data_IF_654811269000
#
_entry.id   IF_654811269000
#
_cell.length_a   1.000
_cell.length_b   1.000
_cell.length_c   1.000
_cell.angle_alpha   90.00
_cell.angle_beta   90.00
_cell.angle_gamma   90.00
#
_symmetry.space_group_name_H-M   'P 1'
#
loop_
_entity.id
_entity.type
_entity.pdbx_description
1 polymer ?
#
# COMPACT_ATOMS: atom_id res chain seq x y z
N UNK A 1 10.20 -3.20 -6.54
CA UNK A 1 8.76 -2.62 -7.04
C UNK A 1 8.76 -1.85 -8.45
N UNK A 2 7.75 -1.93 -8.92
CA UNK A 2 7.01 -1.51 -10.30
C UNK A 2 6.29 -0.32 -9.84
N UNK A 3 6.13 0.87 -10.96
CA UNK A 3 5.25 1.81 -11.28
C UNK A 3 4.34 1.52 -12.21
N UNK A 4 2.96 1.44 -12.49
CA UNK A 4 2.03 1.10 -12.98
C UNK A 4 1.29 2.00 -13.74
N UNK A 5 0.85 2.17 -15.21
CA UNK A 5 -0.33 3.18 -15.39
C UNK A 5 -1.15 2.38 -16.39
N UNK A 6 -2.62 2.26 -15.80
CA UNK A 6 -3.31 1.13 -16.68
C UNK A 6 -3.58 2.24 -17.87
N UNK A 7 -3.89 3.27 -17.98
CA UNK A 7 -4.14 4.12 -19.36
C UNK A 7 -3.18 3.64 -20.02
N UNK A 8 -2.38 2.80 -20.08
CA UNK A 8 -1.54 2.45 -21.21
C UNK A 8 -2.06 1.09 -21.89
N UNK A 9 -2.91 0.28 -21.00
CA UNK A 9 -3.27 -0.90 -21.50
C UNK A 9 -4.78 -1.09 -22.64
N UNK A 10 -5.29 0.57 -22.13
CA UNK A 10 -6.54 1.17 -23.27
C UNK A 10 -7.99 1.11 -21.70
N UNK A 11 -9.16 2.11 -23.13
CA UNK A 11 -9.90 2.78 -22.47
C UNK A 11 -10.57 1.41 -21.41
N UNK A 12 -10.94 0.64 -22.63
CA UNK A 12 -11.62 -0.60 -21.45
C UNK A 12 -11.00 -0.61 -20.50
N UNK A 13 -9.59 -0.34 -19.54
CA UNK A 13 -9.04 -1.30 -19.06
C UNK A 13 -9.14 0.07 -17.69
N UNK A 14 -9.96 -0.22 -16.78
CA UNK A 14 -10.29 0.89 -15.46
C UNK A 14 -8.95 0.28 -14.27
N UNK A 15 -8.90 1.16 -13.44
CA UNK A 15 -8.29 0.73 -11.86
C UNK A 15 -8.86 -0.17 -11.42
N UNK A 16 -10.07 -0.27 -11.27
CA UNK A 16 -10.65 -1.87 -10.70
C UNK A 16 -10.66 -2.91 -11.41
N UNK A 17 -10.01 -2.80 -12.45
CA UNK A 17 -9.54 -3.75 -13.55
C UNK A 17 -8.61 -4.01 -12.78
N UNK A 18 -7.76 -3.14 -12.61
CA UNK A 18 -6.30 -3.38 -12.20
C UNK A 18 -6.04 -3.66 -10.44
N UNK A 19 -7.13 -3.59 -10.08
CA UNK A 19 -7.14 -4.12 -8.40
C UNK A 19 -6.96 -5.14 -8.33
N UNK A 20 -8.74 -5.84 -8.76
CA UNK A 20 -8.49 -7.39 -9.61
C UNK A 20 -7.33 -8.44 -10.36
N UNK A 21 -6.74 -7.16 -10.87
CA UNK A 21 -5.57 -8.24 -11.23
C UNK A 21 -4.52 -8.22 -10.43
N UNK A 22 -4.23 -7.30 -9.18
CA UNK A 22 -3.25 -7.71 -8.61
C UNK A 22 -3.80 -8.57 -7.54
N UNK A 23 -4.87 -8.20 -6.95
CA UNK A 23 -5.32 -9.59 -6.00
C UNK A 23 -5.30 -11.28 -6.20
N UNK A 24 -5.83 -10.92 -7.63
CA UNK A 24 -5.80 -12.49 -8.11
C UNK A 24 -4.62 -12.79 -8.63
N UNK A 25 -3.72 -12.24 -8.75
CA UNK A 25 -1.91 -12.62 -9.28
C UNK A 25 -1.54 -13.60 -7.45
N UNK A 26 -1.70 -12.15 -6.40
CA UNK A 26 -1.65 -12.38 -5.24
C UNK A 26 -2.30 -13.33 -4.63
N UNK A 27 -3.38 -13.99 -4.58
CA UNK A 27 -4.10 -15.30 -4.95
C UNK A 27 -3.81 -16.64 -5.15
N UNK A 28 -3.18 -16.11 -6.68
CA UNK A 28 -2.90 -17.37 -7.69
C UNK A 28 -1.86 -17.99 -7.12
N UNK A 29 -0.77 -17.15 -6.71
CA UNK A 29 0.74 -17.62 -6.64
C UNK A 29 0.54 -17.44 -5.08
N UNK A 30 -0.38 -17.20 -4.42
CA UNK A 30 0.10 -17.36 -2.46
C UNK A 30 1.51 -16.05 -2.09
N UNK A 31 1.98 -15.56 -3.07
CA UNK A 31 3.02 -14.43 -2.61
C UNK A 31 2.60 -12.92 -2.79
N UNK A 32 3.30 -12.13 -2.33
CA UNK A 32 3.03 -11.11 -1.87
C UNK A 32 3.36 -10.37 -3.72
N UNK A 33 2.11 -9.58 -3.66
CA UNK A 33 2.22 -8.51 -4.92
C UNK A 33 0.61 -7.10 -4.14
N UNK A 34 1.39 -6.39 -4.21
CA UNK A 34 0.28 -5.08 -3.57
C UNK A 34 0.20 -3.97 -4.29
N UNK A 35 -0.84 -2.99 -3.71
CA UNK A 35 -0.38 -1.42 -4.63
C UNK A 35 -0.05 -0.93 -3.03
N UNK A 36 0.76 -0.30 -3.36
CA UNK A 36 1.51 0.38 -2.04
C UNK A 36 1.56 1.91 -2.36
N UNK A 37 1.18 2.73 -3.39
CA UNK A 37 1.20 3.46 -3.36
C UNK A 37 0.05 4.20 -4.80
N UNK A 38 -0.66 4.73 -3.79
CA UNK A 38 -2.18 5.19 -5.12
C UNK A 38 -1.76 6.49 -5.11
N UNK A 39 -0.66 6.80 -6.35
CA UNK A 39 -0.60 7.95 -6.61
C UNK A 39 -1.19 9.44 -7.15
N UNK A 40 -1.35 8.89 -8.62
CA UNK A 40 -2.73 9.53 -9.64
C UNK A 40 -3.71 8.75 -9.96
N UNK A 41 -4.94 9.34 -9.50
CA UNK A 41 -6.02 8.23 -10.48
C UNK A 41 -5.93 8.08 -11.51
N UNK A 42 -6.22 6.59 -11.56
CA UNK A 42 -6.17 6.10 -13.14
C UNK A 42 -4.52 6.29 -13.92
N UNK A 43 -3.67 6.59 -13.14
CA UNK A 43 -2.39 7.36 -14.09
C UNK A 43 -1.35 6.61 -13.41
N UNK A 44 -0.89 6.72 -12.03
CA UNK A 44 -0.02 6.18 -11.53
C UNK A 44 -0.35 5.47 -10.17
N UNK A 45 -0.07 4.30 -9.77
CA UNK A 45 0.52 3.58 -8.92
C UNK A 45 1.83 2.53 -8.92
N UNK A 46 2.25 2.25 -7.62
CA UNK A 46 3.38 1.38 -7.29
C UNK A 46 2.57 0.29 -6.88
N UNK A 47 3.37 -0.92 -7.43
CA UNK A 47 2.68 -2.25 -7.28
C UNK A 47 4.30 -2.80 -6.44
N UNK A 48 4.33 -3.31 -5.21
CA UNK A 48 5.45 -4.14 -4.52
C UNK A 48 4.87 -5.73 -4.56
N UNK A 49 5.86 -6.45 -4.88
CA UNK A 49 5.78 -7.71 -4.79
C UNK A 49 7.12 -8.49 -5.16
N UNK A 50 7.19 -9.65 -4.83
CA UNK A 50 8.03 -10.91 -5.67
C UNK A 50 8.38 -10.47 -6.88
N UNK A 51 9.53 -11.31 -7.67
CA UNK A 51 9.67 -10.58 -8.80
C UNK A 51 9.12 -11.42 -9.68
N UNK A 52 8.25 -12.47 -9.73
CA UNK A 52 7.89 -13.37 -10.57
C UNK A 52 6.18 -12.98 -10.68
N UNK A 53 5.62 -12.41 -9.35
CA UNK A 53 4.02 -11.53 -9.39
C UNK A 53 4.52 -10.25 -10.01
N UNK A 54 5.77 -9.69 -10.04
CA UNK A 54 5.63 -7.99 -10.45
C UNK A 54 5.73 -8.40 -12.38
N UNK A 55 6.38 -9.32 -12.83
CA UNK A 55 6.87 -9.60 -14.33
C UNK A 55 5.21 -10.30 -14.44
N UNK A 56 4.75 -11.25 -13.47
CA UNK A 56 3.31 -11.06 -14.19
C UNK A 56 2.30 -10.63 -14.41
N UNK A 57 2.45 -9.42 -13.55
CA UNK A 57 1.49 -8.28 -13.57
C UNK A 57 2.12 -7.85 -15.47
N UNK A 58 3.39 -7.54 -15.26
CA UNK A 58 3.71 -6.86 -16.51
C UNK A 58 3.31 -7.70 -18.01
N UNK A 59 3.32 -8.96 -17.80
CA UNK A 59 2.53 -9.69 -18.70
C UNK A 59 1.32 -9.70 -19.02
N UNK A 60 0.56 -9.87 -17.91
CA UNK A 60 -1.47 -9.86 -17.71
C UNK A 60 -1.70 -8.54 -18.38
N UNK A 61 -0.94 -7.10 -17.67
CA UNK A 61 -0.83 -5.96 -18.28
C UNK A 61 -1.20 -5.77 -19.88
N UNK A 62 -0.01 -6.68 -20.54
CA UNK A 62 0.00 -6.80 -22.48
C UNK A 62 -1.14 -7.33 -22.98
N UNK A 63 -1.42 -8.72 -22.10
CA UNK A 63 -2.45 -9.28 -22.84
C UNK A 63 -3.73 -8.74 -22.31
N UNK A 64 -4.14 -8.00 -21.35
CA UNK A 64 -5.19 -6.97 -21.61
C UNK A 64 -5.52 -6.11 -22.80
N UNK A 65 -4.76 -5.26 -23.07
CA UNK A 65 -4.22 -5.02 -24.68
C UNK A 65 -4.86 -5.54 -25.43
N UNK A 66 -4.45 -6.83 -25.63
CA UNK A 66 -4.97 -7.40 -27.04
C UNK A 66 -6.64 -7.84 -26.66
N UNK A 67 -6.83 -8.81 -25.26
CA UNK A 67 -7.80 -9.31 -24.99
C UNK A 67 -9.38 -8.40 -24.99
N UNK A 68 -9.01 -6.95 -24.40
CA UNK A 68 -10.49 -5.90 -24.69
C UNK A 68 -11.56 -6.48 -23.65
N UNK A 69 -11.11 -7.45 -22.79
CA UNK A 69 -12.18 -7.57 -21.78
C UNK A 69 -11.97 -7.88 -20.45
N UNK A 70 -12.19 -7.60 -19.71
CA UNK A 70 -12.17 -7.50 -17.46
C UNK A 70 -13.27 -8.23 -17.17
N UNK A 71 -14.22 -9.05 -17.90
CA UNK A 71 -14.69 -10.36 -17.06
C UNK A 71 -13.85 -11.12 -16.43
N UNK A 72 -15.07 -11.63 -15.48
CA UNK A 72 -13.89 -12.28 -14.31
C UNK A 72 -13.52 -13.38 -14.59
N UNK A 73 -14.01 -14.05 -15.66
CA UNK A 73 -13.19 -15.61 -15.91
C UNK A 73 -12.27 -15.83 -17.05
N UNK A 74 -12.39 -13.99 -17.69
CA UNK A 74 -10.94 -13.67 -18.50
C UNK A 74 -10.25 -13.01 -18.01
N UNK A 75 -10.10 -12.54 -16.51
CA UNK A 75 -8.80 -12.08 -15.56
C UNK A 75 -8.59 -13.28 -15.14
N UNK A 76 -9.19 -14.32 -14.93
CA UNK A 76 -8.82 -15.50 -13.54
C UNK A 76 -8.09 -16.81 -15.13
N UNK A 77 -8.27 -16.41 -16.60
CA UNK A 77 -7.36 -17.06 -17.47
C UNK A 77 -6.15 -16.23 -17.71
N UNK A 78 -6.55 -14.91 -18.18
CA UNK A 78 -4.95 -14.21 -18.15
C UNK A 78 -4.35 -13.96 -16.84
N UNK A 79 -4.36 -13.97 -16.00
CA UNK A 79 -3.39 -14.37 -14.88
C UNK A 79 -2.83 -15.76 -14.93
N UNK A 80 -3.57 -16.59 -14.80
CA UNK A 80 -2.92 -18.13 -15.14
C UNK A 80 -1.91 -18.67 -16.22
N UNK A 81 -2.33 -17.86 -17.33
CA UNK A 81 -1.55 -18.00 -18.24
C UNK A 81 0.16 -17.09 -18.25
N UNK A 82 -0.27 -15.97 -18.03
CA UNK A 82 1.06 -14.76 -17.63
C UNK A 82 1.42 -15.78 -16.39
N UNK A 83 1.19 -16.47 -15.21
CA UNK A 83 1.98 -17.09 -14.10
C UNK A 83 2.55 -18.11 -14.82
N UNK A 84 2.02 -18.67 -15.46
CA UNK A 84 2.42 -19.79 -16.36
C UNK A 84 3.94 -19.72 -17.02
N UNK A 85 3.54 -19.02 -17.92
CA UNK A 85 5.04 -17.98 -18.50
C UNK A 85 5.50 -17.33 -18.05
N UNK A 86 5.61 -16.42 -16.74
CA UNK A 86 6.67 -15.86 -16.08
C UNK A 86 7.55 -17.32 -15.42
N UNK A 87 7.28 -18.23 -14.79
CA UNK A 87 7.08 -19.39 -13.73
C UNK A 87 8.71 -19.91 -14.73
N UNK A 88 7.96 -20.16 -16.16
CA UNK A 88 8.91 -21.18 -16.84
C UNK A 88 10.59 -20.23 -17.37
N UNK A 89 9.81 -18.48 -17.86
CA UNK A 89 10.93 -17.68 -17.54
C UNK A 89 12.02 -17.52 -16.45
N UNK A 90 11.46 -17.72 -15.36
CA UNK A 90 12.21 -17.75 -14.29
C UNK A 90 13.27 -19.33 -13.80
N UNK A 91 12.38 -20.65 -14.33
CA UNK A 91 13.06 -21.59 -14.50
C UNK A 91 14.57 -21.44 -15.66
N UNK A 92 14.00 -20.95 -16.76
CA UNK A 92 14.95 -20.85 -17.77
C UNK A 92 15.66 -19.93 -17.36
N UNK A 93 16.10 -18.89 -16.66
CA UNK A 93 17.05 -17.92 -15.93
C UNK A 93 17.89 -18.87 -15.19
N UNK A 94 17.20 -19.92 -14.37
CA UNK A 94 17.71 -20.77 -13.48
C UNK A 94 18.88 -21.51 -13.50
N UNK A 95 18.15 -22.36 -14.61
CA UNK A 95 18.96 -23.32 -15.49
C UNK A 95 20.25 -22.08 -16.05
N UNK A 96 19.87 -21.60 -16.67
CA UNK A 96 21.54 -20.51 -17.03
C UNK A 96 22.08 -20.10 -16.50
N UNK A 97 21.60 -20.34 -15.58
CA UNK A 97 22.81 -19.26 -14.50
C UNK A 97 22.59 -17.61 -14.47
N UNK A 98 21.59 -17.44 -14.89
CA UNK A 98 21.27 -16.03 -15.25
C UNK A 98 19.96 -15.27 -13.82
N UNK A 99 20.59 -14.00 -13.41
CA UNK A 99 19.39 -13.53 -13.03
C UNK A 99 18.20 -13.17 -13.32
N UNK A 100 17.58 -13.80 -12.22
CA UNK A 100 16.03 -13.18 -13.17
C UNK A 100 15.71 -11.35 -12.65
N UNK A 101 15.80 -10.70 -13.73
CA UNK A 101 15.38 -9.22 -13.72
C UNK A 101 14.23 -9.04 -14.58
N UNK A 102 13.54 -7.85 -13.66
CA UNK A 102 12.13 -7.21 -14.22
C UNK A 102 12.39 -6.17 -15.19
N UNK A 103 12.11 -6.19 -16.28
CA UNK A 103 12.48 -5.46 -17.68
C UNK A 103 11.00 -3.92 -18.08
N UNK A 104 11.02 -3.11 -18.12
CA UNK A 104 10.13 -2.20 -18.26
C UNK A 104 9.47 -3.38 -19.22
N UNK A 105 7.75 -2.79 -18.97
CA UNK A 105 6.81 -3.56 -19.98
C UNK A 105 5.52 -2.59 -20.37
N UNK A 106 4.89 -2.49 -21.08
CA UNK A 106 3.80 -1.75 -21.73
C UNK A 106 2.89 -0.61 -20.99
N UNK A 107 2.93 -1.64 -19.37
CA UNK A 107 2.23 -0.74 -18.27
C UNK A 107 3.06 -0.58 -17.28
N UNK A 108 3.56 -1.37 -17.42
CA UNK A 108 4.60 -1.12 -16.02
C UNK A 108 6.05 -0.97 -16.25
N UNK A 109 6.70 -0.46 -14.88
CA UNK A 109 8.44 0.32 -15.06
C UNK A 109 9.02 -0.17 -13.61
N UNK A 110 10.03 -1.20 -13.61
CA UNK A 110 10.61 -1.16 -12.23
C UNK A 110 11.44 0.14 -12.01
N UNK A 111 11.33 0.22 -10.44
CA UNK A 111 11.80 0.72 -9.86
C UNK A 111 13.40 0.47 -9.80
N UNK A 112 13.88 1.05 -10.31
CA UNK A 112 15.81 0.20 -10.17
C UNK A 112 16.31 0.85 -8.91
N UNK A 113 17.16 -0.09 -7.92
CA UNK A 113 17.86 0.68 -6.82
C UNK A 113 16.69 0.21 -5.32
N UNK A 114 15.74 -0.25 -5.56
CA UNK A 114 14.23 -0.31 -4.13
C UNK A 114 14.08 -1.94 -4.44
N UNK A 115 14.59 -2.52 -3.30
CA UNK A 115 14.69 -3.81 -3.42
C UNK A 115 13.71 -4.18 -2.00
N UNK A 116 12.96 -3.35 -0.94
CA UNK A 116 12.44 -3.68 0.35
C UNK A 116 11.16 -3.24 -0.23
N UNK A 117 9.78 -4.14 -0.40
CA UNK A 117 8.23 -3.72 -0.53
C UNK A 117 7.72 -2.44 0.46
N UNK A 118 8.29 -1.27 0.02
CA UNK A 118 7.60 -0.26 1.70
C UNK A 118 6.08 -0.23 1.22
N UNK A 119 5.75 -0.18 2.32
CA UNK A 119 4.48 0.43 2.36
C UNK A 119 3.20 -0.47 2.51
N UNK A 120 4.01 -2.06 2.64
CA UNK A 120 3.19 -3.39 1.80
C UNK A 120 3.61 -3.89 3.68
N UNK A 121 2.21 -5.11 3.30
CA UNK A 121 2.07 -5.90 4.60
C UNK A 121 2.98 -7.13 5.07
N UNK A 122 3.95 -7.14 3.76
CA UNK A 122 5.43 -7.62 4.17
C UNK A 122 6.18 -7.10 5.48
N UNK A 123 5.95 -5.93 5.84
CA UNK A 123 6.72 -4.98 6.62
C UNK A 123 5.82 -4.82 7.60
N UNK A 124 4.78 -5.83 8.02
CA UNK A 124 3.94 -5.56 9.37
C UNK A 124 4.60 -6.32 10.59
N UNK A 125 5.45 -7.20 10.68
CA UNK A 125 5.74 -7.92 11.60
C UNK A 125 7.28 -6.92 11.94
N UNK A 126 7.61 -5.97 11.52
CA UNK A 126 8.74 -4.84 11.28
C UNK A 126 7.74 -3.50 12.67
N UNK A 127 6.17 -3.77 12.59
CA UNK A 127 5.83 -2.83 13.34
C UNK A 127 5.94 -2.61 14.43
N UNK A 128 5.90 -3.72 15.52
CA UNK A 128 6.18 -3.77 16.85
C UNK A 128 7.78 -3.02 17.32
N UNK A 129 8.63 -3.24 16.53
CA UNK A 129 10.23 -3.10 17.07
C UNK A 129 9.89 -1.18 16.67
N UNK A 130 9.25 -0.84 15.71
CA UNK A 130 9.65 0.83 15.17
C UNK A 130 8.76 1.23 16.08
N UNK A 131 7.61 0.96 16.53
CA UNK A 131 6.61 1.38 17.46
C UNK A 131 7.28 1.61 18.48
N UNK A 132 8.13 0.42 19.34
CA UNK A 132 9.01 0.69 20.60
C UNK A 132 10.32 2.07 20.06
N UNK A 133 10.61 2.10 19.32
CA UNK A 133 11.52 2.78 18.85
C UNK A 133 11.02 4.27 19.06
N UNK A 134 9.79 4.31 17.98
CA UNK A 134 9.67 6.02 18.12
C UNK A 134 8.48 6.17 19.43
N UNK A 135 8.22 5.34 20.37
CA UNK A 135 7.95 5.65 21.90
C UNK A 135 9.06 6.19 22.72
N UNK A 136 10.51 6.34 22.65
CA UNK A 136 11.58 6.23 22.43
C UNK A 136 12.03 7.75 22.55
N UNK A 137 11.25 8.22 21.14
CA UNK A 137 12.04 9.11 20.26
C UNK A 137 10.96 10.91 20.23
N UNK A 138 9.48 10.70 21.02
CA UNK A 138 8.75 11.30 21.14
C UNK A 138 8.03 11.70 22.54
N UNK A 139 8.36 12.83 22.97
CA UNK A 139 7.76 13.30 24.71
C UNK A 139 6.61 13.55 24.40
N UNK A 140 5.51 13.07 25.25
CA UNK A 140 4.41 13.24 24.92
C UNK A 140 3.88 15.05 25.31
N UNK A 141 4.65 15.37 26.10
CA UNK A 141 4.30 17.10 26.48
C UNK A 141 4.85 17.95 25.58
N UNK A 142 6.20 17.51 24.36
CA UNK A 142 6.57 18.44 23.51
C UNK A 142 5.27 18.37 22.27
N UNK A 143 4.46 17.01 22.35
CA UNK A 143 3.91 16.49 21.17
C UNK A 143 2.41 17.23 21.29
N UNK A 144 1.67 17.48 23.01
CA UNK A 144 1.13 18.18 23.03
C UNK A 144 1.36 19.89 23.02
N UNK A 145 1.95 20.18 23.60
CA UNK A 145 2.13 21.94 22.67
C UNK A 145 2.64 22.05 21.15
N UNK A 146 2.78 20.79 20.48
CA UNK A 146 2.87 20.95 18.64
C UNK A 146 1.82 20.53 18.27
N UNK A 147 0.09 20.48 19.41
CA UNK A 147 -0.80 19.76 18.37
C UNK A 147 -1.50 21.05 17.62
N UNK A 148 -0.98 22.05 18.13
CA UNK A 148 -1.27 23.67 16.58
C UNK A 148 -0.74 23.25 15.55
N UNK A 149 0.02 22.82 15.59
CA UNK A 149 1.10 22.68 14.18
C UNK A 149 0.66 21.35 13.53
N UNK A 150 -0.49 20.39 14.27
CA UNK A 150 -0.48 19.15 13.41
C UNK A 150 -2.47 18.98 13.22
N UNK A 151 -3.27 19.54 14.27
CA UNK A 151 -4.22 19.51 14.36
C UNK A 151 -4.77 20.74 13.17
N UNK A 152 -6.17 19.97 12.21
CA UNK A 152 -6.04 20.64 11.01
C UNK A 152 -5.06 21.05 10.41
N UNK A 153 -4.27 20.51 10.06
CA UNK A 153 -2.66 20.99 9.53
C UNK A 153 -1.96 20.17 8.60
N UNK A 154 -1.76 18.72 9.52
CA UNK A 154 -1.16 17.50 8.81
C UNK A 154 -2.20 16.63 8.25
N UNK A 155 -1.71 16.25 7.47
CA UNK A 155 -2.09 14.68 7.03
C UNK A 155 -1.54 13.87 6.48
N UNK A 156 -1.22 12.68 7.19
CA UNK A 156 -0.85 11.32 7.35
C UNK A 156 -1.04 10.79 6.20
N UNK A 157 -0.34 10.29 5.32
CA UNK A 157 -0.32 8.97 4.13
C UNK A 157 -0.75 8.06 4.38
N UNK A 158 -1.16 7.33 5.72
CA UNK A 158 -2.23 6.30 6.11
C UNK A 158 -3.50 6.58 5.70
N UNK A 159 -4.44 7.51 6.27
CA UNK A 159 -5.58 7.56 6.34
C UNK A 159 -6.24 8.73 5.38
N UNK A 160 -5.14 9.77 5.01
CA UNK A 160 -5.71 10.91 4.35
C UNK A 160 -6.44 11.46 4.61
N UNK A 161 -6.79 11.64 5.91
CA UNK A 161 -7.61 12.88 6.49
C UNK A 161 -6.78 13.68 7.73
N UNK A 162 -7.31 14.94 7.72
CA UNK A 162 -6.62 15.76 8.36
C UNK A 162 -6.39 15.18 9.90
N UNK A 163 -5.84 15.63 10.61
CA UNK A 163 -5.20 14.99 11.98
C UNK A 163 -6.22 15.62 12.81
N UNK A 164 -6.13 14.68 13.68
CA UNK A 164 -7.72 15.50 15.09
C UNK A 164 -7.46 14.29 16.01
N UNK A 165 -7.68 14.89 17.29
CA UNK A 165 -8.11 13.76 18.13
C UNK A 165 -9.20 13.64 18.91
N UNK A 166 -10.62 13.82 17.86
CA UNK A 166 -11.44 13.55 17.80
C UNK A 166 -11.99 12.26 17.83
N UNK A 167 -13.11 11.70 18.37
CA UNK A 167 -13.02 9.96 18.23
C UNK A 167 -13.25 9.15 16.56
N UNK A 168 -13.62 10.14 16.47
CA UNK A 168 -13.82 9.53 14.59
C UNK A 168 -12.77 9.53 14.20
N UNK A 169 -11.57 10.00 14.55
CA UNK A 169 -10.23 9.83 13.79
C UNK A 169 -9.93 8.97 14.43
N UNK A 170 -9.64 8.26 15.27
CA UNK A 170 -9.08 7.50 16.21
C UNK A 170 -9.47 6.27 15.82
N UNK A 171 -11.03 5.78 15.58
CA UNK A 171 -11.77 5.03 14.78
C UNK A 171 -10.92 4.46 12.98
N UNK A 172 -11.19 5.98 12.33
CA UNK A 172 -9.85 6.07 11.12
C UNK A 172 -8.91 5.01 11.01
N UNK A 173 -8.29 5.65 11.88
CA UNK A 173 -6.38 4.89 11.92
C UNK A 173 -6.87 3.51 12.36
N UNK A 174 -7.35 3.26 13.22
CA UNK A 174 -7.62 2.08 14.17
C UNK A 174 -8.66 1.13 12.89
N UNK A 175 -9.41 1.47 11.76
CA UNK A 175 -9.54 0.75 10.83
C UNK A 175 -8.71 0.03 9.22
N UNK A 176 -7.62 1.19 9.67
CA UNK A 176 -6.35 1.16 8.71
C UNK A 176 -5.30 0.27 9.14
N UNK A 177 -5.46 0.30 10.49
CA UNK A 177 -4.15 -0.25 11.29
C UNK A 177 -4.34 -1.51 11.92
N UNK A 178 -5.55 -1.77 12.18
CA UNK A 178 -5.91 -2.66 13.11
C UNK A 178 -4.95 -2.53 14.66
N UNK A 179 -4.62 -1.34 15.38
CA UNK A 179 -3.68 -1.38 16.15
C UNK A 179 -4.61 -1.70 17.35
N UNK A 180 -3.62 -2.44 18.42
CA UNK A 180 -4.91 -2.94 19.49
C UNK A 180 -4.82 -1.71 20.46
N UNK A 181 -3.53 -0.94 20.36
CA UNK A 181 -3.35 0.24 21.11
C UNK A 181 -4.18 1.26 20.72
N UNK A 182 -4.76 1.36 19.57
CA UNK A 182 -5.82 2.23 19.48
C UNK A 182 -7.73 1.48 19.55
N UNK A 183 -7.70 0.02 19.53
CA UNK A 183 -9.02 -0.22 20.15
C UNK A 183 -9.16 0.10 21.56
N UNK A 184 -7.77 -0.18 22.63
CA UNK A 184 -7.91 0.03 24.29
C UNK A 184 -8.63 1.35 23.74
N UNK A 185 -8.06 2.00 23.73
CA UNK A 185 -8.38 3.39 23.66
C UNK A 185 -9.62 3.77 23.21
N UNK A 186 -10.16 3.54 22.02
CA UNK A 186 -11.84 3.46 21.23
C UNK A 186 -12.83 3.10 22.79
N UNK A 187 -12.58 2.41 23.46
CA UNK A 187 -13.63 2.15 24.60
C UNK A 187 -13.77 3.45 25.15
N UNK A 188 -14.90 3.94 24.83
CA UNK A 188 -15.43 5.41 25.41
C UNK A 188 -14.76 6.35 26.94
N UNK A 189 -15.39 5.22 27.81
CA UNK A 189 -14.11 5.47 29.46
C UNK A 189 -13.06 5.75 29.54
N UNK A 190 -12.03 4.76 28.44
CA UNK A 190 -10.84 5.13 28.32
C UNK A 190 -10.43 6.45 27.60
N UNK A 191 -11.04 6.59 26.71
CA UNK A 191 -10.83 7.78 25.44
C UNK A 191 -10.61 9.55 26.68
N UNK A 192 -12.11 9.03 27.59
CA UNK A 192 -12.39 10.36 28.48
C UNK A 192 -11.53 10.50 29.62
N UNK A 193 -10.73 9.39 29.80
CA UNK A 193 -9.41 9.18 31.31
C UNK A 193 -8.49 9.43 30.67
N UNK A 194 -8.05 9.87 29.33
CA UNK A 194 -6.71 9.75 28.48
C UNK A 194 -6.34 10.85 28.37
N UNK A 195 -5.00 11.79 28.48
CA UNK A 195 -4.63 13.10 28.55
C UNK A 195 -4.28 13.44 27.75
N UNK A 196 -4.18 14.80 26.80
CA UNK A 196 -4.61 15.19 25.48
C UNK A 196 -3.03 14.93 25.06
N UNK A 197 -2.06 15.04 25.95
CA UNK A 197 -0.34 14.47 25.47
C UNK A 197 -0.25 12.67 25.33
N UNK A 198 -1.04 12.47 26.16
CA UNK A 198 -1.35 10.79 25.83
C UNK A 198 -1.52 10.13 24.22
N UNK A 199 -2.79 11.00 24.28
CA UNK A 199 -3.50 10.99 23.16
C UNK A 199 -2.74 10.93 21.91
N UNK A 200 -2.35 12.32 21.99
CA UNK A 200 -1.61 12.77 20.98
C UNK A 200 -0.09 12.13 20.31
N UNK A 201 0.83 11.85 21.38
CA UNK A 201 1.05 10.28 21.35
C UNK A 201 1.10 9.29 20.84
N UNK A 202 -0.07 8.53 21.79
CA UNK A 202 -0.30 7.16 20.54
C UNK A 202 -0.82 7.66 19.04
N UNK A 203 -0.95 8.95 19.05
CA UNK A 203 -2.09 8.42 17.30
C UNK A 203 -0.07 9.13 16.37
N UNK A 204 0.41 9.66 17.29
CA UNK A 204 1.94 9.96 16.20
C UNK A 204 2.50 8.54 16.05
N UNK A 205 2.74 8.14 16.94
CA UNK A 205 3.50 7.04 17.26
C UNK A 205 2.68 5.74 16.53
N UNK A 206 1.62 5.49 16.23
CA UNK A 206 0.79 4.74 15.58
C UNK A 206 0.77 4.74 14.13
N UNK A 207 0.74 6.03 13.85
CA UNK A 207 0.53 6.56 12.34
C UNK A 207 2.25 6.35 11.44
N UNK A 208 3.03 6.47 12.80
CA UNK A 208 4.06 6.44 11.70
C UNK A 208 4.75 4.75 12.15
N UNK A 209 4.24 4.13 12.76
CA UNK A 209 5.05 2.76 12.99
C UNK A 209 3.94 2.34 11.87
N UNK A 210 2.62 2.40 11.72
CA UNK A 210 2.47 1.60 10.49
C UNK A 210 2.61 2.09 9.24
N UNK A 211 2.80 3.80 9.21
CA UNK A 211 3.14 4.06 7.64
C UNK A 211 4.16 3.05 6.75
N UNK A 212 5.17 2.53 7.49
CA UNK A 212 5.76 1.92 6.18
C UNK A 212 5.52 0.34 6.08
N UNK A 213 4.23 0.46 6.45
CA UNK A 213 3.79 -1.01 6.06
C UNK A 213 2.27 -0.90 5.61
N UNK A 214 1.75 -0.07 5.61
CA UNK A 214 0.35 0.21 5.03
C UNK A 214 -0.26 1.03 3.83
N UNK A 215 -0.26 0.71 2.90
CA UNK A 215 -0.16 2.08 1.57
C UNK A 215 -0.35 3.22 1.46
N UNK A 216 -0.13 3.92 0.85
CA UNK A 216 0.00 5.34 0.87
C UNK A 216 -1.24 5.92 0.17
N UNK A 217 -2.17 6.86 0.85
CA UNK A 217 -3.06 7.36 0.10
C UNK A 217 -3.41 8.34 -0.67
N UNK A 218 -2.56 8.06 -1.47
CA UNK A 218 -2.72 9.79 -2.28
C UNK A 218 -3.74 10.39 -2.88
N UNK A 219 -4.19 9.51 -3.59
CA UNK A 219 -5.51 9.93 -4.22
C UNK A 219 -6.26 10.46 -3.57
N UNK A 220 -6.77 9.48 -1.91
CA UNK A 220 -7.60 10.64 -1.24
C UNK A 220 -7.23 11.76 -0.57
N UNK A 221 -5.73 12.10 -0.28
CA UNK A 221 -5.46 13.27 0.23
C UNK A 221 -5.66 14.18 -1.22
N UNK A 222 -5.52 13.87 -2.52
CA UNK A 222 -5.80 15.14 -3.60
C UNK A 222 -7.10 15.41 -3.90
N UNK A 223 -7.71 14.61 -3.41
CA UNK A 223 -9.49 14.92 -2.83
C UNK A 223 -9.60 15.46 -2.18
N UNK A 224 -9.28 15.48 -0.91
CA UNK A 224 -9.26 16.29 -0.01
C UNK A 224 -8.86 17.76 -0.28
N UNK A 225 -7.84 17.54 -0.40
CA UNK A 225 -7.18 19.20 -0.72
C UNK A 225 -7.90 19.69 -2.17
N UNK A 226 -8.76 19.61 -3.28
CA UNK A 226 -8.77 20.52 -4.48
C UNK A 226 -10.47 19.80 -4.45
N UNK A 227 -11.34 19.17 -3.04
CA UNK A 227 -12.72 19.45 -3.23
C UNK A 227 -13.63 20.39 -3.01
#
# INVERSE_FOLDING_TARGET
>A
MVATNPTRVGPHFTEEAMYKVVDGIKAASGKLLQIVNFNTQQRLYVVAGENVNMETLSLALAAFKAVKSTAPEEVEKVIAESLAQTRARKEKCEQSGRPFTLSRGLATTPLVGIDVPFHSRELLGGVPSFRALLRTKFDPQVLERQLPLLVNRHIPNLVATLFSLESSYFEEVYQATKSPFLAEVLDTMHLQLTTKAQLAHLLVVELLAYQFAVPVQWIKTQALLFS
#
